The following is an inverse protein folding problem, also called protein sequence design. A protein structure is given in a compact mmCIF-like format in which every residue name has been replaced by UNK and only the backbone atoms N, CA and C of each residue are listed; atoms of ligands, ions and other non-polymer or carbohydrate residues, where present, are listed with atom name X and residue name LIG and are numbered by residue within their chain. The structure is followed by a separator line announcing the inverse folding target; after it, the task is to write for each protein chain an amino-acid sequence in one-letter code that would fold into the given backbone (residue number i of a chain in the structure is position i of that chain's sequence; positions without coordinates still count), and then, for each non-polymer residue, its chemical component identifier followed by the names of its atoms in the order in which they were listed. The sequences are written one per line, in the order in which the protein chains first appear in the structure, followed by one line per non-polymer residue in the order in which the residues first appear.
data_IF_024074988594
#
_entry.id   IF_024074988594
#
_cell.length_a   1.000
_cell.length_b   1.000
_cell.length_c   1.000
_cell.angle_alpha   90.00
_cell.angle_beta   90.00
_cell.angle_gamma   90.00
#
_symmetry.space_group_name_H-M   'P 1'
#
loop_
_entity.id
_entity.type
_entity.pdbx_description
1 polymer ?
#
# COMPACT_ATOMS: atom_id res chain seq x y z
N UNK A 1 -27.40 -19.39 -47.10
CA UNK A 1 -26.69 -20.51 -46.94
C UNK A 1 -24.64 -20.26 -47.27
N UNK A 2 -24.22 -20.42 -46.41
CA UNK A 2 -22.59 -20.56 -46.69
C UNK A 2 -22.32 -21.92 -45.54
N UNK A 3 -21.68 -22.91 -46.77
CA UNK A 3 -21.12 -23.88 -46.53
C UNK A 3 -19.85 -23.74 -45.93
N UNK A 4 -20.02 -24.40 -44.18
CA UNK A 4 -19.05 -24.17 -43.19
C UNK A 4 -18.04 -25.39 -43.73
N UNK A 5 -17.05 -25.19 -44.06
CA UNK A 5 -15.92 -26.13 -44.18
C UNK A 5 -14.88 -25.51 -43.32
N UNK A 6 -15.12 -26.55 -42.15
CA UNK A 6 -13.63 -26.69 -41.35
C UNK A 6 -12.84 -27.26 -42.28
N UNK A 7 -11.73 -25.74 -42.21
CA UNK A 7 -10.30 -26.56 -42.92
C UNK A 7 -9.37 -27.04 -41.31
N UNK A 8 -9.00 -28.12 -41.83
CA UNK A 8 -7.85 -28.60 -40.50
C UNK A 8 -6.42 -27.37 -40.14
N UNK A 9 -6.50 -26.53 -39.66
CA UNK A 9 -5.41 -25.85 -39.67
C UNK A 9 -4.58 -26.39 -38.66
N UNK A 10 -3.51 -27.25 -39.70
CA UNK A 10 -2.40 -28.32 -38.69
C UNK A 10 -1.98 -27.78 -38.05
N UNK A 11 -1.98 -27.05 -36.50
CA UNK A 11 -1.42 -25.99 -36.15
C UNK A 11 -0.17 -26.98 -35.38
N UNK A 12 0.13 -28.04 -35.71
CA UNK A 12 0.90 -28.47 -34.93
C UNK A 12 2.57 -28.81 -36.00
N UNK A 13 2.19 -28.65 -37.49
CA UNK A 13 3.04 -28.64 -38.10
C UNK A 13 3.99 -27.16 -38.36
N UNK A 14 3.44 -26.58 -38.45
CA UNK A 14 3.93 -25.06 -37.63
C UNK A 14 5.24 -25.16 -36.91
N UNK A 15 5.93 -24.47 -37.15
CA UNK A 15 7.98 -24.73 -36.63
C UNK A 15 7.82 -23.63 -35.57
N UNK A 16 6.60 -22.30 -35.63
CA UNK A 16 6.88 -21.63 -34.63
C UNK A 16 6.16 -21.92 -33.44
N UNK A 17 5.17 -22.58 -33.22
CA UNK A 17 4.15 -23.56 -32.75
C UNK A 17 4.93 -24.88 -32.06
N UNK A 18 5.58 -25.88 -32.66
CA UNK A 18 6.60 -26.78 -32.26
C UNK A 18 7.52 -26.55 -31.33
N UNK A 19 7.63 -24.94 -31.21
CA UNK A 19 8.86 -24.29 -30.41
C UNK A 19 8.59 -23.68 -29.47
N UNK A 20 7.05 -23.18 -29.60
CA UNK A 20 6.33 -23.18 -28.20
C UNK A 20 6.07 -24.20 -27.41
N UNK A 21 6.02 -25.10 -28.04
CA UNK A 21 5.12 -26.11 -27.14
C UNK A 21 6.56 -26.80 -26.60
N UNK A 22 7.47 -27.23 -26.98
CA UNK A 22 8.80 -27.68 -26.60
C UNK A 22 9.27 -26.98 -25.57
N UNK A 23 9.39 -25.82 -25.41
CA UNK A 23 9.52 -24.50 -24.40
C UNK A 23 8.52 -24.41 -23.54
N UNK A 24 7.32 -24.75 -23.54
CA UNK A 24 6.19 -25.02 -22.36
C UNK A 24 6.45 -26.67 -21.86
N UNK A 25 7.20 -27.73 -22.48
CA UNK A 25 7.25 -28.94 -22.10
C UNK A 25 8.46 -28.60 -21.10
N UNK A 26 9.78 -28.05 -21.38
CA UNK A 26 10.77 -27.44 -20.51
C UNK A 26 9.82 -27.56 -19.15
N UNK A 27 10.34 -28.25 -18.35
CA UNK A 27 9.93 -27.94 -17.09
C UNK A 27 10.31 -26.60 -16.64
N UNK A 28 9.25 -25.28 -16.13
CA UNK A 28 9.95 -24.39 -15.72
C UNK A 28 11.09 -24.31 -14.75
N UNK A 29 11.89 -23.87 -15.11
CA UNK A 29 13.46 -24.00 -14.23
C UNK A 29 12.64 -22.85 -13.33
N UNK A 30 12.88 -23.07 -11.84
CA UNK A 30 11.65 -22.75 -10.92
C UNK A 30 12.55 -21.04 -10.68
N UNK A 31 12.25 -20.16 -11.22
CA UNK A 31 12.22 -18.94 -10.60
C UNK A 31 13.07 -18.98 -9.37
N UNK A 32 13.73 -18.42 -8.90
CA UNK A 32 14.07 -19.07 -7.28
C UNK A 32 12.82 -18.01 -6.98
N UNK A 33 11.86 -18.34 -5.49
CA UNK A 33 10.78 -17.81 -5.58
C UNK A 33 11.26 -16.67 -5.08
N UNK A 34 10.78 -15.24 -5.40
CA UNK A 34 11.09 -13.64 -4.91
C UNK A 34 10.99 -14.21 -3.47
N UNK A 35 12.48 -13.69 -3.18
CA UNK A 35 12.50 -13.57 -1.78
C UNK A 35 11.22 -13.49 -1.08
N UNK A 36 10.35 -14.27 -0.20
CA UNK A 36 9.21 -14.31 0.21
C UNK A 36 9.07 -12.98 0.50
N UNK A 37 8.00 -12.06 -0.02
CA UNK A 37 7.42 -10.77 0.24
C UNK A 37 7.71 -10.41 1.72
N UNK A 38 7.61 -10.69 2.93
CA UNK A 38 7.80 -11.07 3.96
C UNK A 38 8.84 -9.88 4.19
N UNK A 39 8.60 -8.35 3.56
CA UNK A 39 9.27 -7.32 3.91
C UNK A 39 9.22 -5.58 2.99
N UNK A 40 8.38 -6.07 2.14
CA UNK A 40 8.18 -4.76 1.10
C UNK A 40 6.80 -3.82 1.32
N UNK A 41 5.98 -4.84 1.82
CA UNK A 41 4.32 -4.60 1.82
C UNK A 41 3.63 -3.65 2.76
N UNK A 42 2.76 -2.58 2.64
CA UNK A 42 1.82 -1.85 3.62
C UNK A 42 1.26 -3.16 4.44
N UNK A 43 1.50 -4.16 5.14
CA UNK A 43 0.82 -5.30 6.17
C UNK A 43 -0.70 -4.65 6.69
N UNK A 44 0.11 -3.69 7.63
CA UNK A 44 -1.10 -2.59 8.40
C UNK A 44 -2.42 -2.16 7.37
N UNK A 45 -2.35 -1.49 6.09
CA UNK A 45 -2.86 -1.20 5.46
C UNK A 45 -3.60 -2.19 4.61
N UNK A 46 -3.29 -3.68 4.43
CA UNK A 46 -3.35 -4.54 3.66
C UNK A 46 -4.76 -5.80 4.49
N UNK A 47 -4.03 -5.38 5.71
CA UNK A 47 -4.87 -6.51 6.97
C UNK A 47 -6.03 -5.80 7.06
N UNK A 48 -6.03 -3.81 7.40
CA UNK A 48 -7.26 -3.05 7.46
C UNK A 48 -7.93 -2.89 6.31
N UNK A 49 -7.73 -3.03 5.19
CA UNK A 49 -8.71 -2.62 3.85
C UNK A 49 -8.71 -3.90 3.33
N UNK A 50 -8.39 -5.38 3.75
CA UNK A 50 -9.02 -6.31 3.31
C UNK A 50 -7.64 -6.85 1.39
N UNK A 51 -7.18 -6.30 0.99
CA UNK A 51 -6.08 -6.28 -0.20
C UNK A 51 -5.05 -5.50 -0.41
N UNK A 52 -4.16 -6.02 -0.94
CA UNK A 52 -2.60 -5.29 -1.25
C UNK A 52 -3.44 -4.46 -2.47
N UNK A 53 -4.54 -4.60 -3.09
CA UNK A 53 -4.86 -4.19 -4.41
C UNK A 53 -6.02 -3.41 -3.79
N UNK A 54 -6.05 -3.06 -2.88
CA UNK A 54 -7.18 -1.70 -2.17
C UNK A 54 -6.53 -0.66 -2.88
N UNK A 55 -7.81 0.41 -2.84
CA UNK A 55 -6.90 1.50 -3.69
C UNK A 55 -6.15 2.73 -2.41
N UNK A 56 -6.59 2.69 -1.64
CA UNK A 56 -5.79 3.23 -0.69
C UNK A 56 -4.33 2.50 -0.41
N UNK A 57 -4.33 1.28 -0.50
CA UNK A 57 -2.81 0.98 -0.31
C UNK A 57 -2.27 1.00 -1.40
N UNK A 58 -2.88 0.95 -2.62
CA UNK A 58 -1.75 1.65 -3.79
C UNK A 58 -1.23 2.72 -3.63
N UNK A 59 -2.46 3.55 -3.64
CA UNK A 59 -2.01 4.95 -2.94
C UNK A 59 -1.03 5.47 -2.16
N UNK A 60 -0.95 4.98 -1.06
CA UNK A 60 0.38 4.52 -0.22
C UNK A 60 1.83 4.01 -1.12
N UNK A 61 1.81 3.50 -2.09
CA UNK A 61 2.52 2.60 -2.66
C UNK A 61 2.77 3.61 -4.08
N UNK A 62 2.33 4.42 -4.39
CA UNK A 62 2.39 6.02 -5.65
C UNK A 62 3.45 6.82 -4.77
N UNK A 63 2.47 7.07 -3.47
CA UNK A 63 3.52 8.02 -2.64
C UNK A 63 4.50 7.75 -1.93
N UNK A 64 4.92 6.69 -1.73
CA UNK A 64 6.15 6.02 -1.58
C UNK A 64 7.03 6.27 -2.78
N UNK A 65 6.17 5.66 -4.09
CA UNK A 65 7.55 5.51 -5.05
C UNK A 65 7.89 6.81 -5.81
N UNK A 66 6.93 7.35 -6.34
CA UNK A 66 6.61 8.59 -6.80
C UNK A 66 6.92 10.02 -6.32
N UNK A 67 6.79 9.99 -4.71
CA UNK A 67 7.38 11.44 -4.39
C UNK A 67 8.36 10.93 -3.35
N UNK A 68 8.69 10.05 -1.96
CA UNK A 68 9.03 9.87 -0.87
C UNK A 68 10.77 8.86 -1.84
N UNK A 69 10.42 8.36 -2.52
CA UNK A 69 11.72 7.65 -2.69
C UNK A 69 12.25 8.54 -4.03
N UNK A 70 11.91 9.40 -4.56
CA UNK A 70 12.78 10.38 -5.87
C UNK A 70 13.55 11.30 -4.86
N UNK A 71 13.72 11.35 -3.60
CA UNK A 71 14.40 12.29 -2.68
C UNK A 71 15.41 11.30 -2.00
N UNK A 72 16.82 12.30 -1.64
CA UNK A 72 17.77 10.89 -0.71
C UNK A 72 17.34 11.17 0.48
N UNK A 73 16.82 12.23 1.03
CA UNK A 73 15.74 12.41 2.18
C UNK A 73 14.91 11.67 2.75
N UNK A 74 13.80 11.26 2.09
CA UNK A 74 13.24 10.10 1.94
C UNK A 74 13.15 8.67 1.92
N UNK A 75 14.20 8.45 0.73
CA UNK A 75 14.69 7.41 1.37
C UNK A 75 15.68 6.71 2.64
N UNK A 76 16.30 8.10 2.74
CA UNK A 76 17.14 7.62 4.10
C UNK A 76 15.70 7.49 5.10
N UNK A 77 14.76 7.96 5.09
CA UNK A 77 13.47 8.31 6.19
C UNK A 77 12.77 6.82 6.08
N UNK A 78 12.81 6.44 4.82
CA UNK A 78 12.22 5.15 4.59
C UNK A 78 12.55 3.88 4.62
N UNK A 79 14.31 3.83 4.97
CA UNK A 79 15.03 3.07 5.51
C UNK A 79 14.98 2.60 7.39
N UNK A 80 14.77 3.69 7.85
CA UNK A 80 14.42 3.73 8.98
C UNK A 80 13.14 3.35 9.73
N UNK A 81 12.21 3.92 8.88
CA UNK A 81 10.87 3.48 8.41
C UNK A 81 10.71 2.21 8.49
N UNK A 82 11.03 1.29 8.09
CA UNK A 82 10.76 -0.13 7.41
C UNK A 82 11.36 -1.21 8.39
N UNK A 83 12.88 -0.27 8.59
CA UNK A 83 13.26 -1.26 9.99
C UNK A 83 12.10 -1.22 11.26
N UNK A 84 11.77 -0.04 11.77
CA UNK A 84 10.72 -0.10 12.60
C UNK A 84 9.31 -0.45 12.33
N UNK A 85 8.61 -0.35 11.28
CA UNK A 85 7.50 -0.88 10.93
C UNK A 85 8.03 -2.24 10.47
N UNK A 86 8.65 -2.88 10.12
CA UNK A 86 8.52 -4.55 9.87
C UNK A 86 8.54 -4.80 11.43
N UNK A 87 9.44 -4.35 12.41
CA UNK A 87 9.80 -4.98 13.85
C UNK A 87 8.22 -5.27 14.33
N UNK A 88 7.22 -4.58 13.91
CA UNK A 88 5.86 -4.62 14.99
C UNK A 88 4.67 -5.19 14.16
N UNK A 89 5.00 -5.13 12.48
CA UNK A 89 3.90 -4.78 11.77
C UNK A 89 3.21 -6.47 11.29
N UNK A 90 3.74 -7.52 11.65
CA UNK A 90 3.11 -8.59 11.48
C UNK A 90 2.57 -8.93 12.18
N UNK A 91 2.78 -9.17 13.39
CA UNK A 91 1.85 -8.81 14.72
C UNK A 91 0.87 -8.40 14.74
N UNK A 92 0.37 -7.04 14.51
CA UNK A 92 -0.84 -6.02 14.32
C UNK A 92 -1.71 -6.62 13.11
N UNK A 93 -0.54 -6.80 11.85
CA UNK A 93 -1.50 -7.56 10.51
C UNK A 93 -2.18 -9.06 11.09
N UNK A 94 -1.45 -9.66 11.97
CA UNK A 94 -2.21 -10.99 12.54
C UNK A 94 -3.41 -10.68 13.11
N UNK A 95 -3.59 -9.80 14.55
CA UNK A 95 -4.23 -9.60 15.15
C UNK A 95 -5.49 -8.59 14.60
N UNK A 96 -5.17 -7.74 13.78
CA UNK A 96 -6.27 -7.41 12.53
C UNK A 96 -7.05 -8.26 12.17
N UNK A 97 -7.11 -9.44 11.61
CA UNK A 97 -7.14 -10.69 11.07
C UNK A 97 -7.97 -11.16 11.83
N UNK A 98 -8.12 -11.79 13.46
CA UNK A 98 -8.34 -11.80 14.09
C UNK A 98 -9.70 -11.35 14.49
N UNK A 99 -9.20 -9.92 14.81
CA UNK A 99 -10.46 -9.13 15.79
C UNK A 99 -11.05 -8.15 14.50
N UNK A 100 -12.23 -8.11 13.87
CA UNK A 100 -13.07 -7.07 13.32
C UNK A 100 -12.82 -5.90 14.03
N UNK A 101 -13.16 -5.85 14.89
CA UNK A 101 -13.26 -4.36 15.75
C UNK A 101 -11.90 -3.68 15.70
N UNK A 102 -11.02 -4.33 16.26
CA UNK A 102 -9.53 -3.61 15.82
C UNK A 102 -9.29 -3.30 14.86
N UNK A 103 -9.29 -4.30 13.41
CA UNK A 103 -9.21 -3.91 11.89
C UNK A 103 -9.93 -2.16 11.69
N UNK A 104 -11.53 -2.64 12.02
CA UNK A 104 -12.08 -0.92 12.14
C UNK A 104 -11.79 0.22 12.90
N UNK A 105 -10.96 0.15 14.27
CA UNK A 105 -10.26 0.63 14.55
C UNK A 105 -9.03 1.21 13.85
N UNK A 106 -8.25 0.60 13.45
CA UNK A 106 -6.60 0.56 12.81
C UNK A 106 -7.12 1.47 11.73
N UNK A 107 -8.34 0.96 10.36
CA UNK A 107 -9.02 1.70 9.92
C UNK A 107 -9.02 3.29 9.94
N UNK A 108 -9.77 3.41 10.84
CA UNK A 108 -10.36 4.87 10.87
C UNK A 108 -8.73 5.68 11.84
N UNK A 109 -7.67 5.23 12.17
CA UNK A 109 -6.38 5.93 12.36
C UNK A 109 -6.05 5.60 11.04
N UNK A 110 -5.35 4.97 10.14
CA UNK A 110 -5.18 5.20 9.22
C UNK A 110 -5.41 5.69 7.91
N UNK A 111 -7.15 6.36 8.16
CA UNK A 111 -7.70 6.63 7.20
C UNK A 111 -7.41 8.52 7.16
N UNK A 112 -7.24 8.90 8.05
CA UNK A 112 -6.69 10.85 7.75
C UNK A 112 -5.35 10.77 7.53
N UNK A 113 -4.15 9.97 7.98
CA UNK A 113 -2.67 9.81 7.51
C UNK A 113 -2.70 9.28 5.79
N UNK A 114 -3.98 8.62 5.64
CA UNK A 114 -3.80 8.40 4.13
C UNK A 114 -4.20 9.75 3.58
N UNK A 115 -5.34 10.39 3.87
CA UNK A 115 -5.87 11.86 3.57
C UNK A 115 -4.92 12.82 3.27
N UNK A 116 -3.80 13.17 4.28
CA UNK A 116 -2.73 13.94 4.32
C UNK A 116 -1.17 13.63 3.39
N UNK A 117 -1.27 12.45 3.17
CA UNK A 117 0.06 12.03 2.37
C UNK A 117 -0.81 12.60 1.26
N UNK A 118 -1.85 12.46 0.69
CA UNK A 118 -1.99 12.66 -0.99
C UNK A 118 -2.14 13.90 -1.17
N UNK A 119 -1.79 15.00 0.45
CA UNK A 119 -1.35 16.59 -0.15
C UNK A 119 0.32 16.65 -0.53
N UNK A 120 0.68 15.97 -0.26
CA UNK A 120 2.19 15.34 -0.87
C UNK A 120 1.99 15.28 -2.50
N UNK A 121 0.99 14.83 -2.93
CA UNK A 121 1.05 14.28 -4.48
C UNK A 121 0.34 15.47 -5.11
N UNK A 122 0.44 16.75 -4.46
CA UNK A 122 -0.34 17.65 -5.34
C UNK A 122 0.39 18.88 -5.48
N UNK A 123 1.60 18.77 -4.45
CA UNK A 123 2.33 19.72 -4.07
C UNK A 123 3.85 19.53 -5.29
N UNK A 124 4.18 20.81 -5.41
CA UNK A 124 5.43 20.31 -6.72
C UNK A 124 7.13 20.30 -5.72
N UNK A 125 7.39 19.12 -6.02
CA UNK A 125 8.40 18.84 -4.71
C UNK A 125 9.67 18.40 -5.48
N UNK A 126 10.18 19.96 -5.98
CA UNK A 126 11.37 20.49 -6.44
C UNK A 126 12.67 20.12 -6.52
N UNK A 127 12.85 20.00 -4.91
CA UNK A 127 13.55 20.57 -3.81
C UNK A 127 13.84 19.45 -2.56
N UNK A 128 15.32 18.91 -2.47
CA UNK A 128 15.24 18.27 -0.79
C UNK A 128 14.91 19.22 -0.01
N UNK A 129 15.20 20.41 0.45
CA UNK A 129 14.42 21.01 1.23
C UNK A 129 12.78 20.97 1.56
N UNK A 130 12.19 20.69 0.58
CA UNK A 130 10.84 20.68 0.34
C UNK A 130 10.00 19.68 0.86
N UNK A 131 10.74 18.55 0.24
CA UNK A 131 10.70 16.84 0.77
C UNK A 131 10.24 17.09 2.46
N UNK A 132 11.52 17.49 3.18
CA UNK A 132 11.68 17.40 4.10
C UNK A 132 10.75 18.42 4.94
N UNK A 133 10.82 19.48 4.37
CA UNK A 133 9.76 20.29 5.14
C UNK A 133 8.15 19.93 4.77
N UNK A 134 8.04 19.81 3.95
CA UNK A 134 6.40 19.41 3.78
C UNK A 134 6.13 17.93 4.23
N UNK A 135 7.11 16.76 4.22
CA UNK A 135 7.59 15.58 4.72
C UNK A 135 7.30 15.86 6.45
N UNK A 136 7.45 16.75 7.05
CA UNK A 136 7.56 16.90 8.27
C UNK A 136 6.46 17.51 8.96
N UNK A 137 5.94 18.45 7.59
CA UNK A 137 4.80 19.25 7.99
C UNK A 137 3.39 18.25 8.33
N UNK A 138 3.79 17.39 7.15
CA UNK A 138 2.06 16.10 7.21
C UNK A 138 2.40 15.35 8.34
N UNK A 139 3.49 14.70 8.95
CA UNK A 139 3.87 14.41 10.10
C UNK A 139 3.43 15.10 11.29
N UNK A 140 3.53 16.71 11.34
CA UNK A 140 3.02 17.08 13.03
C UNK A 140 1.62 17.51 12.65
N UNK A 141 1.50 17.37 11.50
CA UNK A 141 -0.45 17.55 11.01
C UNK A 141 -0.94 16.43 11.33
N UNK A 142 -0.44 15.58 11.20
CA UNK A 142 -1.11 14.25 11.33
C UNK A 142 -1.01 13.63 13.09
N UNK A 143 0.19 14.13 13.81
CA UNK A 143 0.21 14.28 15.44
C UNK A 143 -0.69 15.18 15.79
N UNK A 144 -0.41 16.41 15.03
CA UNK A 144 -2.09 17.68 15.54
C UNK A 144 -3.31 17.01 15.95
N UNK A 145 -3.72 15.91 14.71
CA UNK A 145 -4.81 15.75 14.66
C UNK A 145 -5.39 14.66 15.52
N UNK A 146 -4.37 13.66 15.99
CA UNK A 146 -4.33 12.52 16.48
C UNK A 146 -4.61 12.81 18.00
N UNK A 147 -4.02 14.04 18.23
CA UNK A 147 -4.10 14.76 20.20
C UNK A 147 -5.42 15.59 19.85
N UNK A 148 -5.74 16.65 18.85
CA UNK A 148 -6.64 17.85 18.82
C UNK A 148 -7.94 16.97 18.92
N UNK A 149 -8.04 16.09 17.95
CA UNK A 149 -9.68 15.45 17.60
C UNK A 149 -10.10 15.05 19.05
N UNK A 150 -9.43 14.11 19.28
CA UNK A 150 -10.02 13.14 20.94
C UNK A 150 -10.26 14.06 21.42
N UNK A 151 -9.16 15.10 22.13
CA UNK A 151 -9.30 16.69 23.01
C UNK A 151 -10.62 16.96 23.01
N UNK A 152 -10.95 17.59 21.32
CA UNK A 152 -12.06 18.64 21.42
C UNK A 152 -13.71 17.62 21.53
N UNK A 153 -13.35 16.44 21.14
CA UNK A 153 -14.85 15.37 21.24
C UNK A 153 -15.07 15.44 22.94
N UNK A 154 -14.07 14.99 23.47
CA UNK A 154 -13.95 14.98 24.99
C UNK A 154 -14.87 16.21 25.74
N UNK A 155 -13.85 17.33 25.30
CA UNK A 155 -14.44 18.69 25.90
C UNK A 155 -15.89 18.69 25.68
N UNK A 156 -16.08 18.88 24.15
CA UNK A 156 -17.57 18.51 23.94
C UNK A 156 -18.35 17.74 24.67
N UNK A 157 -18.06 16.45 24.85
CA UNK A 157 -18.81 15.83 25.62
C UNK A 157 -19.46 15.73 26.39
N UNK A 158 -18.12 16.52 27.58
CA UNK A 158 -18.27 16.48 28.95
C UNK A 158 -19.12 18.26 28.80
N UNK A 159 -18.68 18.60 28.39
CA UNK A 159 -19.74 19.84 28.03
C UNK A 159 -21.22 19.52 27.94
N UNK A 160 -21.40 18.82 27.46
CA UNK A 160 -22.89 18.18 26.80
C UNK A 160 -23.23 17.36 28.26
N UNK A 161 -23.00 17.01 28.49
CA UNK A 161 -22.95 16.04 30.13
C UNK A 161 -22.83 17.33 31.37
N UNK A 162 -22.76 18.35 31.23
CA UNK A 162 -22.48 19.36 32.50
C UNK A 162 -24.33 20.09 32.33
N UNK A 163 -24.75 19.82 30.97
CA UNK A 163 -25.43 20.90 30.37
C UNK A 163 -26.74 20.47 30.63
N UNK A 164 -27.02 19.17 30.99
CA UNK A 164 -27.94 18.26 31.44
C UNK A 164 -27.98 18.08 33.05
#
# INVERSE_FOLDING_TARGET
MIDGQMQPINFIDEPIFARILADAKLKPEAEPLPPARIGSGCLIATASYGSELAPQVQQLREIRDDVVLQTASGSAFMIGFNQFYYSFSPMIADYERENPIFREAVKLIITPLLTSLTLLQYVDIDSESDMLGYGIGVILLNIGMYFIAPAVLITKIRSFYKLQ
#
